data_IF_433701615470
#
_entry.id   IF_433701615470
#
_cell.length_a   1.000
_cell.length_b   1.000
_cell.length_c   1.000
_cell.angle_alpha   90.00
_cell.angle_beta   90.00
_cell.angle_gamma   90.00
#
_symmetry.space_group_name_H-M   'P 1'
#
loop_
_entity.id
_entity.type
_entity.pdbx_description
1 polymer ?
#
# COMPACT_ATOMS: atom_id res chain seq x y z
N UNK A 1 17.13 24.95 7.98
CA UNK A 1 17.43 23.51 8.14
C UNK A 1 17.98 22.74 7.04
N UNK A 2 19.11 22.72 7.86
CA UNK A 2 20.57 21.68 7.63
C UNK A 2 20.00 21.07 6.92
N UNK A 3 20.08 20.32 5.43
CA UNK A 3 19.78 19.16 4.35
C UNK A 3 20.94 18.24 4.91
N UNK A 4 20.48 17.05 5.50
CA UNK A 4 21.70 15.81 5.47
C UNK A 4 21.91 15.73 3.72
N UNK A 5 23.29 15.16 3.47
CA UNK A 5 23.59 14.78 2.26
C UNK A 5 23.46 13.27 2.63
N UNK A 6 22.75 12.00 1.75
CA UNK A 6 22.49 10.94 1.69
C UNK A 6 23.40 10.61 0.50
N UNK A 7 24.81 9.92 1.12
CA UNK A 7 25.41 9.38 0.05
C UNK A 7 25.22 7.36 0.34
N UNK A 8 24.68 7.25 -0.80
CA UNK A 8 24.94 5.47 -1.29
C UNK A 8 25.65 4.98 -2.32
N UNK A 9 27.01 5.62 -2.19
CA UNK A 9 28.12 5.02 -2.80
C UNK A 9 28.09 3.82 -2.66
N UNK A 10 28.12 3.08 -0.87
CA UNK A 10 28.41 1.81 -0.67
C UNK A 10 27.20 0.59 -1.12
N UNK A 11 26.39 1.59 -1.70
CA UNK A 11 25.44 0.08 -1.99
C UNK A 11 25.41 0.27 -3.21
N UNK A 12 25.66 1.22 -4.34
CA UNK A 12 26.22 1.27 -5.03
C UNK A 12 27.09 0.26 -5.70
N UNK A 13 28.76 0.52 -5.40
CA UNK A 13 29.74 -0.82 -5.17
C UNK A 13 29.18 -2.03 -5.03
N UNK A 14 28.40 -2.51 -3.78
CA UNK A 14 27.52 -3.66 -3.30
C UNK A 14 27.01 -4.12 -4.87
N UNK A 15 25.88 -3.87 -5.40
CA UNK A 15 25.41 -4.17 -6.38
C UNK A 15 26.18 -4.14 -7.73
N UNK A 16 27.08 -3.29 -7.78
CA UNK A 16 28.27 -3.75 -8.99
C UNK A 16 29.31 -5.20 -8.60
N UNK A 17 29.41 -5.38 -7.97
CA UNK A 17 30.19 -6.66 -7.26
C UNK A 17 28.84 -7.23 -7.45
N UNK A 18 27.64 -7.36 -7.41
CA UNK A 18 27.01 -8.66 -6.70
C UNK A 18 26.55 -8.98 -8.51
N UNK A 19 26.38 -7.90 -9.69
CA UNK A 19 26.21 -7.86 -10.77
C UNK A 19 27.29 -8.66 -11.78
N UNK A 20 28.15 -7.74 -11.48
CA UNK A 20 29.72 -8.84 -11.85
C UNK A 20 29.78 -9.86 -11.60
N UNK A 21 29.65 -10.60 -10.60
CA UNK A 21 29.55 -11.90 -10.14
C UNK A 21 28.64 -13.32 -10.98
N UNK A 22 27.29 -12.30 -10.77
CA UNK A 22 26.52 -12.83 -11.77
C UNK A 22 26.95 -13.15 -13.46
N UNK A 23 27.15 -11.75 -13.60
CA UNK A 23 27.75 -11.93 -15.06
C UNK A 23 28.94 -12.69 -15.90
N UNK A 24 29.97 -13.00 -14.84
CA UNK A 24 30.84 -14.36 -14.63
C UNK A 24 30.40 -15.33 -14.66
N UNK A 25 28.70 -15.85 -14.85
CA UNK A 25 28.01 -16.86 -15.08
C UNK A 25 27.63 -17.62 -16.15
N UNK A 26 27.58 -18.87 -16.61
CA UNK A 26 27.06 -19.04 -17.78
C UNK A 26 25.89 -18.68 -18.00
N UNK A 27 25.18 -17.86 -18.96
CA UNK A 27 23.66 -17.16 -19.32
C UNK A 27 22.34 -18.09 -19.13
N UNK A 28 22.57 -19.38 -19.79
CA UNK A 28 21.64 -20.35 -19.80
C UNK A 28 21.42 -21.40 -18.40
N UNK A 29 22.02 -21.77 -17.65
CA UNK A 29 22.25 -22.27 -16.06
C UNK A 29 21.55 -20.84 -15.31
N UNK A 30 22.44 -19.47 -15.68
CA UNK A 30 21.81 -18.81 -14.57
C UNK A 30 20.19 -18.06 -14.80
N UNK A 31 20.00 -18.62 -15.70
CA UNK A 31 18.27 -18.19 -16.39
C UNK A 31 17.52 -19.30 -16.25
N UNK A 32 18.17 -20.54 -15.95
CA UNK A 32 17.23 -21.76 -15.14
C UNK A 32 17.09 -21.61 -13.91
N UNK A 33 18.34 -21.21 -13.25
CA UNK A 33 18.38 -21.02 -11.54
C UNK A 33 17.09 -20.07 -11.01
N UNK A 34 17.64 -18.90 -11.97
CA UNK A 34 16.20 -18.28 -11.15
C UNK A 34 14.81 -18.46 -11.64
N UNK A 35 14.39 -19.14 -12.84
CA UNK A 35 13.28 -20.09 -13.30
C UNK A 35 12.96 -20.33 -12.07
N UNK A 36 13.82 -21.79 -11.80
CA UNK A 36 13.70 -22.92 -10.75
C UNK A 36 13.54 -21.98 -9.48
N UNK A 37 13.97 -21.18 -8.60
CA UNK A 37 13.93 -20.58 -7.65
C UNK A 37 12.41 -19.86 -7.63
N UNK A 38 11.89 -19.59 -8.60
CA UNK A 38 10.67 -18.84 -8.58
C UNK A 38 9.58 -19.72 -9.10
N UNK A 39 9.92 -21.07 -9.39
CA UNK A 39 8.81 -21.75 -9.25
C UNK A 39 7.67 -21.92 -8.18
N UNK A 40 8.13 -22.16 -6.62
CA UNK A 40 7.19 -22.15 -5.46
C UNK A 40 6.44 -20.73 -5.59
N UNK A 41 7.02 -19.54 -5.62
CA UNK A 41 6.80 -18.59 -5.55
C UNK A 41 5.87 -18.02 -6.85
N UNK A 42 5.42 -18.22 -7.79
CA UNK A 42 5.07 -18.32 -8.93
C UNK A 42 4.10 -19.11 -9.29
N UNK A 43 3.67 -20.30 -8.57
CA UNK A 43 2.30 -21.26 -8.20
C UNK A 43 1.67 -20.55 -7.44
N UNK A 44 1.71 -20.26 -6.18
CA UNK A 44 1.19 -18.95 -5.32
C UNK A 44 0.46 -18.00 -5.76
N UNK A 45 1.87 -17.31 -6.36
CA UNK A 45 1.30 -15.87 -7.18
C UNK A 45 0.14 -16.08 -8.55
N UNK A 46 0.34 -16.86 -9.33
CA UNK A 46 -0.37 -16.76 -10.18
C UNK A 46 -2.18 -17.40 -9.56
N UNK A 47 -1.80 -18.31 -8.93
CA UNK A 47 -3.34 -18.74 -7.94
C UNK A 47 -3.70 -17.99 -7.29
N UNK A 48 -3.42 -16.29 -6.93
CA UNK A 48 -3.66 -15.70 -6.15
C UNK A 48 -4.24 -14.07 -6.88
N UNK A 49 -3.06 -14.02 -7.75
CA UNK A 49 -3.20 -12.62 -8.41
C UNK A 49 -4.61 -11.89 -8.90
N UNK A 50 -5.04 -12.79 -9.91
CA UNK A 50 -6.54 -12.13 -10.13
C UNK A 50 -7.67 -12.01 -9.53
N UNK A 51 -7.89 -12.82 -8.37
CA UNK A 51 -8.94 -12.39 -7.02
C UNK A 51 -7.84 -11.28 -6.51
N UNK A 52 -6.99 -11.07 -5.79
CA UNK A 52 -6.44 -10.05 -5.35
C UNK A 52 -6.25 -8.76 -6.19
N UNK A 53 -6.21 -8.71 -7.27
CA UNK A 53 -6.59 -7.53 -8.08
C UNK A 53 -8.03 -6.74 -8.29
N UNK A 54 -8.62 -8.07 -8.30
CA UNK A 54 -10.20 -7.88 -8.08
C UNK A 54 -10.71 -7.12 -6.94
N UNK A 55 -10.42 -7.95 -5.88
CA UNK A 55 -10.25 -7.21 -4.39
C UNK A 55 -10.16 -5.91 -4.31
N UNK A 56 -8.69 -5.52 -4.58
CA UNK A 56 -8.12 -4.22 -4.86
C UNK A 56 -8.82 -3.32 -5.54
N UNK A 57 -9.25 -3.85 -6.57
CA UNK A 57 -10.09 -2.69 -7.02
C UNK A 57 -11.78 -2.21 -6.50
N UNK A 58 -11.82 -3.51 -5.74
CA UNK A 58 -13.42 -3.03 -5.31
C UNK A 58 -13.12 -1.99 -3.91
N UNK A 59 -12.29 -2.82 -3.36
CA UNK A 59 -11.68 -1.91 -2.24
C UNK A 59 -11.56 -0.93 -2.10
N UNK A 60 -10.69 -0.48 -3.29
CA UNK A 60 -9.93 0.98 -3.15
C UNK A 60 -11.40 1.92 -3.73
N UNK A 61 -12.51 1.18 -3.81
CA UNK A 61 -13.38 2.30 -4.26
C UNK A 61 -14.55 2.50 -2.85
N UNK A 62 -13.75 1.45 -2.06
CA UNK A 62 -14.44 1.54 -0.68
C UNK A 62 -13.90 1.61 0.90
N UNK A 63 -13.77 0.51 1.69
CA UNK A 63 -13.15 0.53 2.37
C UNK A 63 -11.65 1.36 2.67
N UNK A 64 -11.06 0.72 1.66
CA UNK A 64 -9.42 1.60 1.51
C UNK A 64 -9.77 3.24 1.14
N UNK A 65 -10.53 3.69 0.33
CA UNK A 65 -11.02 4.76 0.22
C UNK A 65 -10.99 5.47 1.87
N UNK A 66 -12.03 5.35 2.31
CA UNK A 66 -12.08 6.03 3.59
C UNK A 66 -10.56 5.69 4.48
N UNK A 67 -10.25 4.35 4.82
CA UNK A 67 -9.33 4.57 5.47
C UNK A 67 -7.65 4.87 5.09
N UNK A 68 -7.81 4.97 3.80
CA UNK A 68 -6.14 5.80 3.75
C UNK A 68 -6.43 7.31 3.79
N UNK A 69 -7.31 7.87 3.17
CA UNK A 69 -7.74 9.09 3.29
C UNK A 69 -7.89 9.60 5.62
N UNK A 70 -8.22 8.69 5.66
CA UNK A 70 -8.06 8.88 7.61
C UNK A 70 -7.10 8.37 7.86
N UNK A 71 -5.76 7.36 7.49
CA UNK A 71 -4.75 8.11 7.70
C UNK A 71 -3.65 9.18 7.37
N UNK A 72 -4.48 9.48 5.91
CA UNK A 72 -3.07 10.68 5.37
C UNK A 72 -4.00 12.13 6.28
N UNK A 73 -5.08 11.81 6.41
CA UNK A 73 -5.34 13.26 6.31
C UNK A 73 -6.40 13.62 8.28
N UNK A 74 -6.16 12.73 8.98
CA UNK A 74 -5.89 12.12 10.07
C UNK A 74 -5.30 12.72 10.98
N UNK A 75 -5.58 13.43 12.46
CA UNK A 75 -3.85 13.89 12.94
C UNK A 75 -3.41 13.07 13.66
N UNK A 76 -2.48 13.35 14.36
CA UNK A 76 -1.44 11.87 14.99
C UNK A 76 -2.42 10.97 15.83
N UNK A 77 -3.23 11.57 16.15
CA UNK A 77 -4.56 11.01 17.48
C UNK A 77 -5.40 10.24 16.99
N UNK A 78 -5.57 10.60 15.73
CA UNK A 78 -6.99 9.88 15.21
C UNK A 78 -6.74 9.83 13.42
N UNK A 79 -6.50 8.69 13.17
CA UNK A 79 -6.25 8.22 12.11
C UNK A 79 -6.75 6.95 11.06
N UNK A 80 -8.29 6.72 11.97
CA UNK A 80 -8.74 6.09 11.68
C UNK A 80 -10.70 6.37 11.48
N UNK A 81 -10.98 5.63 10.88
CA UNK A 81 -12.90 5.63 10.08
C UNK A 81 -13.54 5.72 11.74
N UNK A 82 -14.49 6.18 11.82
CA UNK A 82 -15.83 5.53 12.48
C UNK A 82 -15.85 3.80 12.02
N UNK A 83 -15.64 3.01 13.12
CA UNK A 83 -15.38 1.89 12.84
C UNK A 83 -17.17 1.03 13.26
N UNK A 84 -17.52 1.87 14.26
CA UNK A 84 -18.95 1.41 14.34
C UNK A 84 -20.05 2.31 13.96
N UNK A 85 -19.74 3.70 13.35
CA UNK A 85 -21.16 3.99 12.67
C UNK A 85 -20.57 3.41 11.33
N UNK A 86 -19.45 3.24 10.46
CA UNK A 86 -19.38 2.49 9.34
C UNK A 86 -20.38 1.31 9.12
N UNK A 87 -20.17 0.02 10.01
CA UNK A 87 -20.95 -0.91 10.08
C UNK A 87 -22.82 -0.95 10.08
N UNK A 88 -22.72 0.31 11.08
CA UNK A 88 -24.30 0.89 11.03
C UNK A 88 -24.80 1.38 9.99
N UNK A 89 -24.13 2.19 9.40
CA UNK A 89 -24.41 2.66 8.31
C UNK A 89 -24.42 1.57 6.88
N UNK A 90 -23.88 0.54 7.00
CA UNK A 90 -24.18 -0.30 6.04
C UNK A 90 -25.01 -1.23 6.03
N UNK A 91 -25.31 -1.30 7.85
CA UNK A 91 -26.64 -2.49 7.58
C UNK A 91 -28.19 -1.26 7.46
N UNK A 92 -27.87 -0.18 7.18
CA UNK A 92 -29.10 0.53 7.19
C UNK A 92 -28.96 0.87 5.87
N UNK A 93 -28.08 0.29 4.65
CA UNK A 93 -28.24 0.47 3.44
C UNK A 93 -27.53 1.54 2.47
N UNK A 94 -26.94 2.45 3.51
CA UNK A 94 -26.16 3.48 3.10
C UNK A 94 -24.96 2.75 1.96
N UNK A 95 -25.22 3.38 0.58
CA UNK A 95 -24.34 3.62 -0.60
C UNK A 95 -22.79 4.04 -0.56
N UNK A 96 -21.68 3.23 -0.69
CA UNK A 96 -20.40 4.01 -0.91
C UNK A 96 -20.12 4.65 -1.58
N UNK A 97 -19.60 6.26 -1.22
CA UNK A 97 -19.61 7.04 -2.00
C UNK A 97 -18.83 8.64 -0.74
N UNK A 98 -18.71 9.95 -1.28
CA UNK A 98 -18.22 10.98 -0.41
C UNK A 98 -19.02 11.18 0.75
N UNK A 99 -20.30 11.03 0.60
CA UNK A 99 -21.33 11.36 1.70
C UNK A 99 -20.71 10.44 2.87
N UNK A 100 -21.01 9.15 2.96
CA UNK A 100 -20.54 7.62 3.74
C UNK A 100 -18.92 8.05 4.15
N UNK A 101 -18.13 8.33 3.18
CA UNK A 101 -17.37 8.92 3.99
C UNK A 101 -17.11 9.98 4.51
N UNK A 102 -17.41 10.83 4.64
CA UNK A 102 -17.22 11.90 5.28
C UNK A 102 -17.87 11.96 6.58
N UNK A 103 -19.17 11.28 6.37
CA UNK A 103 -19.80 11.01 7.90
C UNK A 103 -18.88 10.13 8.67
N UNK A 104 -18.04 8.91 8.34
CA UNK A 104 -17.38 8.56 9.41
C UNK A 104 -15.66 9.11 8.82
N UNK A 105 -15.57 9.90 8.93
CA UNK A 105 -14.16 10.49 8.56
C UNK A 105 -13.77 11.32 9.79
N UNK A 106 -12.54 11.04 10.58
CA UNK A 106 -11.88 11.54 11.76
C UNK A 106 -11.46 13.17 11.10
N UNK A 107 -11.70 13.74 9.77
CA UNK A 107 -10.78 15.02 10.05
C UNK A 107 -11.76 15.84 9.67
N UNK A 108 -13.25 15.20 9.34
CA UNK A 108 -14.81 16.58 9.06
C UNK A 108 -14.80 17.00 10.41
N UNK A 109 -14.82 16.03 11.74
CA UNK A 109 -15.57 15.86 12.45
C UNK A 109 -14.57 17.04 13.65
N UNK A 110 -13.46 17.43 13.15
CA UNK A 110 -12.52 18.36 13.91
C UNK A 110 -13.16 19.31 14.81
N UNK A 111 -13.10 19.10 16.07
CA UNK A 111 -13.47 19.95 16.97
C UNK A 111 -12.56 20.90 17.09
N UNK A 112 -12.67 22.39 16.58
CA UNK A 112 -11.74 23.19 17.06
C UNK A 112 -11.02 24.20 15.71
N UNK A 113 -11.31 24.26 14.52
CA UNK A 113 -10.98 25.21 13.42
C UNK A 113 -12.05 26.23 13.22
N UNK A 114 -12.73 27.05 13.57
CA UNK A 114 -13.37 28.52 14.02
C UNK A 114 -11.95 29.12 13.23
N UNK A 115 -12.34 29.89 11.83
CA UNK A 115 -11.60 30.71 11.65
C UNK A 115 -10.45 31.78 12.72
N UNK A 116 -9.19 31.75 12.28
CA UNK A 116 -8.54 32.66 12.13
C UNK A 116 -7.39 33.01 11.02
#
# INVERSE_FOLDING_TARGET
MVRGTIDLSLLDEALEQLCTKLLYTMPGCLSKTIESLRKHKREHWDRNRESNRAWLSLNMMTEANAGFRAFHYGSKQQREVDFVLLRRRLAEGASWGEELIREVAPWVRAPGKQQS
#
